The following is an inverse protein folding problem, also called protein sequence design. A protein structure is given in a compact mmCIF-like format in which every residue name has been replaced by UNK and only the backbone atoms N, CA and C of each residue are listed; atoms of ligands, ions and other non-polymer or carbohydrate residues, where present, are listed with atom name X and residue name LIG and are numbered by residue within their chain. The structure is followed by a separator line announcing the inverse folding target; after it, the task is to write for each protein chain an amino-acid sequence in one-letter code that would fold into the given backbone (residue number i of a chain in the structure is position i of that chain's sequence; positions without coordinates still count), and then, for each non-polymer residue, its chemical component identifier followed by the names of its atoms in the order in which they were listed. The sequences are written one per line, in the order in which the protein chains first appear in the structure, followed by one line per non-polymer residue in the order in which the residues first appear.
data_IF_287636380915
#
_entry.id   IF_287636380915
#
_cell.length_a   1.000
_cell.length_b   1.000
_cell.length_c   1.000
_cell.angle_alpha   90.00
_cell.angle_beta   90.00
_cell.angle_gamma   90.00
#
_symmetry.space_group_name_H-M   'P 1'
#
loop_
_entity.id
_entity.type
_entity.pdbx_description
1 polymer ?
#
# COMPACT_ATOMS: atom_id res chain seq x y z
N UNK A 1 2.23 -16.00 18.75
CA UNK A 1 2.96 -15.46 19.64
C UNK A 1 4.00 -14.94 18.48
N UNK A 2 4.42 -15.68 17.80
CA UNK A 2 5.58 -15.13 16.35
C UNK A 2 5.52 -13.69 16.64
N UNK A 3 4.56 -13.39 15.79
CA UNK A 3 3.53 -11.96 15.30
C UNK A 3 2.97 -11.84 15.76
N UNK A 4 2.92 -11.43 17.49
CA UNK A 4 2.74 -10.49 18.16
C UNK A 4 4.13 -10.09 18.34
N UNK A 5 5.07 -11.12 18.97
CA UNK A 5 6.38 -10.38 19.03
C UNK A 5 6.95 -9.40 17.82
N UNK A 6 6.67 -9.67 16.54
CA UNK A 6 6.81 -8.78 15.54
C UNK A 6 6.10 -7.90 15.46
N UNK A 7 5.19 -7.70 15.98
CA UNK A 7 3.97 -6.28 16.42
C UNK A 7 4.52 -5.36 17.19
N UNK A 8 5.21 -6.07 18.42
CA UNK A 8 5.75 -5.23 19.88
C UNK A 8 6.98 -4.60 18.95
N UNK A 9 7.90 -5.18 18.75
CA UNK A 9 8.78 -4.82 18.18
C UNK A 9 8.97 -3.52 17.10
N UNK A 10 7.41 -3.67 16.05
CA UNK A 10 7.55 -2.22 15.23
C UNK A 10 6.67 -1.08 15.80
N UNK A 11 6.26 -1.55 16.91
CA UNK A 11 5.65 -0.32 17.69
C UNK A 11 6.73 0.17 18.43
N UNK A 12 7.50 -0.48 18.85
CA UNK A 12 9.23 -0.41 19.80
C UNK A 12 9.89 0.63 18.76
N UNK A 13 9.73 -0.12 17.78
CA UNK A 13 11.28 0.67 16.68
C UNK A 13 9.98 1.94 15.54
N UNK A 14 8.89 2.39 15.85
CA UNK A 14 8.38 3.09 15.42
C UNK A 14 8.24 3.04 13.61
N UNK A 15 8.27 1.75 13.22
CA UNK A 15 8.76 1.72 11.60
C UNK A 15 8.03 1.45 10.64
N UNK A 16 6.15 0.54 11.84
CA UNK A 16 5.16 0.71 11.19
C UNK A 16 4.15 0.06 12.14
N UNK A 17 2.99 -0.13 11.78
CA UNK A 17 2.14 -0.76 12.24
C UNK A 17 1.03 -1.85 11.29
N UNK A 18 1.49 -1.69 10.38
CA UNK A 18 0.22 -2.38 9.26
C UNK A 18 0.94 -3.77 8.76
N UNK A 19 2.20 -3.65 8.44
CA UNK A 19 2.86 -4.47 8.23
C UNK A 19 3.23 -5.99 8.42
N UNK A 20 2.88 -6.39 9.37
CA UNK A 20 3.04 -7.51 10.12
C UNK A 20 1.40 -8.31 9.94
N UNK A 21 0.45 -7.74 9.69
CA UNK A 21 -0.92 -7.97 9.96
C UNK A 21 -1.20 -8.46 8.47
N UNK A 22 -0.72 -7.93 7.46
CA UNK A 22 -0.36 -7.50 6.08
C UNK A 22 0.47 -8.81 5.38
N UNK A 23 1.48 -9.45 6.35
CA UNK A 23 2.52 -10.59 6.06
C UNK A 23 1.61 -11.38 6.33
N UNK A 24 1.02 -11.31 7.83
CA UNK A 24 0.40 -12.95 8.38
C UNK A 24 -0.53 -13.35 7.41
N UNK A 25 -1.78 -12.55 7.30
CA UNK A 25 -3.49 -13.10 6.63
C UNK A 25 -2.72 -12.59 5.11
N UNK A 26 -1.81 -11.77 3.79
CA UNK A 26 -1.89 -12.43 2.75
C UNK A 26 -3.06 -11.14 2.20
N UNK A 27 -3.20 -11.95 1.10
CA UNK A 27 -4.29 -10.63 0.43
C UNK A 27 -4.47 -9.43 0.35
N UNK A 28 -5.61 -8.86 -0.11
CA UNK A 28 -6.12 -7.58 0.15
C UNK A 28 -6.86 -7.04 1.53
N UNK A 29 -6.50 -7.14 2.08
CA UNK A 29 -7.17 -6.70 3.52
C UNK A 29 -7.12 -5.04 3.47
N UNK A 30 -8.57 -4.95 4.88
CA UNK A 30 -8.71 -4.00 5.22
C UNK A 30 -8.88 -4.07 6.74
N UNK A 31 -8.09 -3.52 7.40
CA UNK A 31 -8.18 -3.53 8.84
C UNK A 31 -8.97 -2.63 9.39
N UNK A 32 -9.86 -2.62 10.58
CA UNK A 32 -10.82 -2.49 10.57
C UNK A 32 -10.84 -1.94 12.53
N UNK A 33 -10.09 -2.85 12.76
CA UNK A 33 -9.59 -2.84 14.72
C UNK A 33 -7.98 -3.01 14.40
N UNK A 34 -7.44 -1.76 15.54
CA UNK A 34 -6.41 -2.21 15.70
C UNK A 34 -5.83 -2.89 16.68
N UNK A 35 -4.66 -3.46 16.21
CA UNK A 35 -3.70 -4.60 17.06
C UNK A 35 -3.04 -5.70 16.22
N UNK A 36 -2.37 -6.19 17.40
CA UNK A 36 -1.50 -7.51 16.55
C UNK A 36 -2.19 -9.02 15.64
N UNK A 37 -1.91 -9.66 15.21
CA UNK A 37 -2.93 -10.94 14.78
C UNK A 37 -3.46 -11.70 15.73
N UNK A 38 -4.66 -11.75 16.24
CA UNK A 38 -5.60 -12.10 16.85
C UNK A 38 -6.11 -11.21 17.82
N UNK A 39 -5.80 -9.74 17.39
CA UNK A 39 -5.86 -8.93 18.74
C UNK A 39 -7.03 -7.82 17.69
N UNK A 40 -6.43 -7.41 16.84
CA UNK A 40 -6.82 -6.66 15.62
C UNK A 40 -7.73 -7.41 15.14
N UNK A 41 -8.36 -6.72 14.30
CA UNK A 41 -9.58 -7.06 12.74
C UNK A 41 -8.94 -6.82 11.68
N UNK A 42 -9.22 -7.84 10.79
CA UNK A 42 -9.09 -7.48 9.01
C UNK A 42 -10.09 -8.10 8.49
N UNK A 43 -10.69 -7.36 7.22
CA UNK A 43 -11.66 -7.83 6.62
C UNK A 43 -10.84 -8.39 5.12
N UNK A 44 -10.14 -9.13 5.07
CA UNK A 44 -9.71 -10.30 3.97
C UNK A 44 -10.65 -10.36 2.72
N UNK A 45 -9.97 -9.86 1.57
CA UNK A 45 -10.68 -9.89 0.31
C UNK A 45 -9.94 -10.15 -0.64
N UNK A 46 -10.39 -11.52 -1.20
CA UNK A 46 -9.60 -12.45 -2.31
C UNK A 46 -9.55 -12.05 -3.89
N UNK A 47 -8.57 -11.36 -4.27
CA UNK A 47 -8.45 -11.33 -5.41
C UNK A 47 -7.56 -11.96 -6.54
N UNK A 48 -8.04 -12.82 -7.92
CA UNK A 48 -7.19 -13.29 -8.43
C UNK A 48 -6.79 -12.52 -9.95
N UNK A 49 -5.55 -13.03 -10.08
CA UNK A 49 -4.93 -12.45 -11.20
C UNK A 49 -4.86 -11.19 -11.40
N UNK A 50 -4.52 -10.70 -10.05
CA UNK A 50 -4.40 -9.19 -9.99
C UNK A 50 -2.46 -8.96 -9.73
N UNK A 51 -2.19 -8.54 -10.56
CA UNK A 51 -0.65 -8.04 -10.69
C UNK A 51 -0.13 -6.33 -10.12
N UNK A 52 0.69 -6.56 -9.15
CA UNK A 52 1.03 -5.31 -8.61
C UNK A 52 2.19 -4.96 -9.09
N UNK A 53 1.96 -3.50 -9.70
CA UNK A 53 3.77 -3.42 -10.62
C UNK A 53 4.10 -2.53 -9.73
N UNK A 54 5.37 -1.92 -8.84
CA UNK A 54 5.86 -0.59 -8.34
C UNK A 54 6.64 0.38 -8.98
N UNK A 55 6.85 1.28 -8.83
CA UNK A 55 8.08 1.95 -9.22
C UNK A 55 8.67 2.98 -7.80
N UNK A 56 9.73 2.90 -7.50
CA UNK A 56 10.08 2.95 -5.69
C UNK A 56 11.15 3.47 -6.31
N UNK A 57 11.37 4.74 -5.52
CA UNK A 57 13.01 6.02 -6.10
C UNK A 57 13.74 6.18 -4.46
N UNK A 58 13.01 6.23 -3.56
CA UNK A 58 13.49 6.59 -2.65
C UNK A 58 12.92 6.29 -1.31
N UNK A 59 13.67 6.05 0.00
CA UNK A 59 12.70 6.13 1.30
C UNK A 59 12.52 7.38 1.65
N UNK A 60 11.30 7.33 2.38
CA UNK A 60 10.84 8.46 3.16
C UNK A 60 10.92 8.04 4.86
N UNK A 61 11.65 8.87 5.46
CA UNK A 61 11.74 8.35 7.24
C UNK A 61 10.09 8.36 8.08
N UNK A 62 9.36 7.11 8.22
CA UNK A 62 8.35 6.94 8.72
C UNK A 62 7.85 8.29 10.01
N UNK A 63 8.88 7.94 10.90
CA UNK A 63 9.09 8.23 12.33
C UNK A 63 9.14 9.97 11.88
N UNK A 64 9.62 10.57 11.33
CA UNK A 64 9.63 11.97 11.21
C UNK A 64 8.20 12.33 10.52
N UNK A 65 7.99 11.78 9.56
CA UNK A 65 6.73 11.64 8.76
C UNK A 65 5.33 11.79 9.79
N UNK A 66 5.44 11.00 10.46
CA UNK A 66 4.13 10.52 10.80
C UNK A 66 4.03 11.17 12.34
N UNK A 67 5.27 12.02 12.76
CA UNK A 67 5.31 12.98 14.00
C UNK A 67 4.85 14.06 13.30
N UNK A 68 5.41 14.55 12.23
CA UNK A 68 4.85 16.47 11.53
C UNK A 68 3.54 15.94 11.03
N UNK A 69 2.74 14.47 10.63
CA UNK A 69 1.68 14.85 9.98
C UNK A 69 0.42 13.95 10.74
N UNK A 70 0.88 13.97 11.53
CA UNK A 70 -0.52 12.70 13.14
C UNK A 70 -1.87 13.73 12.49
N UNK A 71 -2.14 14.83 13.04
CA UNK A 71 -3.17 14.96 12.70
C UNK A 71 -4.30 14.81 11.57
N UNK A 72 -3.13 15.08 10.45
CA UNK A 72 -3.95 14.83 8.73
C UNK A 72 -4.07 13.65 8.37
N UNK A 73 -3.24 12.81 9.40
CA UNK A 73 -3.68 11.62 9.01
C UNK A 73 -4.70 11.02 10.07
N UNK A 74 -4.87 11.11 10.97
CA UNK A 74 -6.21 10.75 11.64
C UNK A 74 -7.62 11.24 11.49
N UNK A 75 -7.26 12.69 11.15
CA UNK A 75 -8.52 13.21 10.68
C UNK A 75 -8.68 12.57 9.20
N UNK A 76 -8.64 12.39 8.27
CA UNK A 76 -8.86 11.47 7.08
C UNK A 76 -9.07 10.04 6.96
N UNK A 77 -7.87 9.60 7.53
CA UNK A 77 -8.07 7.75 7.54
C UNK A 77 -9.10 7.02 8.13
N UNK A 78 -9.95 7.75 8.77
CA UNK A 78 -10.81 6.71 9.77
C UNK A 78 -12.33 6.71 8.88
N UNK A 79 -12.57 8.06 8.01
CA UNK A 79 -13.33 7.66 6.81
C UNK A 79 -13.31 7.54 6.19
N UNK A 80 -12.17 7.33 5.28
CA UNK A 80 -11.37 6.12 4.37
C UNK A 80 -11.41 4.70 4.26
N UNK A 81 -11.44 4.34 5.68
CA UNK A 81 -11.11 3.04 6.09
C UNK A 81 -12.74 2.50 5.29
N UNK A 82 -13.60 3.37 6.42
CA UNK A 82 -15.26 3.28 6.28
C UNK A 82 -15.88 3.15 5.25
N UNK A 83 -15.25 3.99 4.01
CA UNK A 83 -15.58 3.92 2.75
C UNK A 83 -15.54 2.71 2.18
N UNK A 84 -13.79 2.08 2.05
CA UNK A 84 -13.09 1.25 1.86
C UNK A 84 -13.83 -0.32 2.34
N UNK A 85 -14.34 -0.29 3.07
CA UNK A 85 -15.18 -1.20 3.85
C UNK A 85 -16.57 -1.66 2.88
N UNK A 86 -17.35 -0.37 2.90
CA UNK A 86 -18.57 -0.56 1.96
C UNK A 86 -18.42 -0.79 0.65
N UNK A 87 -17.08 -0.43 -0.25
CA UNK A 87 -17.08 -0.72 -1.95
C UNK A 87 -16.21 -2.09 -1.55
N UNK A 88 -15.04 -2.46 -0.69
CA UNK A 88 -14.51 -3.52 -0.45
C UNK A 88 -13.66 -3.72 -2.45
N UNK A 89 -13.25 -2.72 -2.62
CA UNK A 89 -12.71 -2.66 -4.48
C UNK A 89 -11.26 -2.09 -4.48
N UNK A 90 -10.75 -2.93 -5.16
CA UNK A 90 -8.82 -2.66 -5.05
C UNK A 90 -8.62 -1.22 -5.84
N UNK A 91 -9.64 -1.12 -6.85
CA UNK A 91 -9.50 0.11 -8.09
C UNK A 91 -9.86 1.65 -6.92
N UNK A 92 -10.88 1.63 -6.46
CA UNK A 92 -11.42 2.36 -5.39
C UNK A 92 -10.30 2.43 -4.45
N UNK A 93 -10.13 1.90 -3.59
CA UNK A 93 -8.18 1.64 -2.74
C UNK A 93 -7.29 2.73 -3.35
N UNK A 94 -7.09 2.25 -4.55
CA UNK A 94 -5.88 2.84 -5.33
C UNK A 94 -6.44 4.25 -4.92
N UNK A 95 -7.40 4.76 -5.79
CA UNK A 95 -8.06 6.44 -5.72
C UNK A 95 -8.28 6.73 -4.48
N UNK A 96 -8.49 5.97 -3.04
CA UNK A 96 -8.45 6.58 -2.00
C UNK A 96 -7.24 6.82 -1.40
N UNK A 97 -5.87 5.86 -1.86
CA UNK A 97 -4.49 6.58 -1.81
C UNK A 97 -3.84 7.42 -1.91
N UNK A 98 -3.89 7.46 -3.58
CA UNK A 98 -3.55 9.04 -4.34
C UNK A 98 -4.64 9.87 -3.66
N UNK A 99 -5.66 10.05 -2.98
CA UNK A 99 -6.46 11.09 -2.30
C UNK A 99 -5.07 11.52 -1.10
N UNK A 100 -5.30 10.07 -0.48
CA UNK A 100 -4.91 10.65 0.83
C UNK A 100 -3.42 10.95 0.82
N UNK A 101 -2.64 10.33 0.20
CA UNK A 101 -1.48 11.00 -0.21
C UNK A 101 -1.30 12.58 -0.54
N UNK A 102 -1.90 12.80 -1.44
CA UNK A 102 -1.95 14.27 -1.25
C UNK A 102 -2.30 15.13 -0.12
N UNK A 103 -3.75 14.57 0.33
CA UNK A 103 -4.33 15.17 1.64
C UNK A 103 -2.81 15.16 2.87
N UNK A 104 -1.91 14.60 2.90
CA UNK A 104 -1.41 14.12 4.04
C UNK A 104 0.44 14.93 3.75
N UNK A 105 0.21 15.76 2.21
CA UNK A 105 0.74 16.25 1.72
C UNK A 105 2.23 15.41 1.38
N UNK A 106 2.38 14.06 0.96
CA UNK A 106 3.67 13.18 0.96
C UNK A 106 3.95 13.22 -0.66
N UNK A 107 3.16 13.76 -1.34
CA UNK A 107 3.58 13.57 -2.87
C UNK A 107 4.59 14.41 -3.30
N UNK A 108 5.44 14.06 -3.73
CA UNK A 108 6.98 14.90 -4.23
C UNK A 108 6.59 15.06 -5.97
N UNK A 109 7.35 16.26 -6.26
CA UNK A 109 7.59 16.71 -7.64
C UNK A 109 7.33 14.98 -9.10
N UNK A 110 8.44 14.30 -8.61
CA UNK A 110 8.74 13.12 -9.20
C UNK A 110 7.37 12.35 -8.99
N UNK A 111 6.73 11.75 -7.94
CA UNK A 111 5.61 10.89 -8.07
C UNK A 111 4.73 11.34 -8.52
N UNK A 112 4.17 13.13 -8.69
CA UNK A 112 3.26 13.97 -9.59
C UNK A 112 3.77 13.67 -11.05
N UNK A 113 4.66 13.36 -11.52
CA UNK A 113 5.30 13.07 -12.86
C UNK A 113 4.03 11.89 -13.01
N UNK A 114 5.18 11.08 -12.58
CA UNK A 114 4.43 9.41 -12.93
C UNK A 114 2.81 9.14 -12.65
N UNK A 115 2.29 9.68 -11.47
CA UNK A 115 0.73 9.63 -11.49
C UNK A 115 -0.25 10.85 -12.45
N UNK A 116 0.65 11.58 -13.32
CA UNK A 116 0.03 11.88 -14.35
C UNK A 116 -0.28 11.72 -15.43
N UNK A 117 0.84 10.84 -15.66
CA UNK A 117 1.31 10.32 -17.16
C UNK A 117 0.46 8.62 -16.50
N UNK A 118 0.61 7.85 -15.71
CA UNK A 118 -0.47 7.08 -15.37
C UNK A 118 -1.65 7.49 -15.70
N UNK A 119 -2.18 8.45 -14.82
CA UNK A 119 -3.61 8.74 -15.57
C UNK A 119 -4.34 9.53 -16.73
N UNK A 120 -3.00 9.91 -17.49
CA UNK A 120 -3.05 9.70 -18.97
C UNK A 120 -3.82 8.61 -20.13
N UNK A 121 -3.44 7.79 -19.16
CA UNK A 121 -3.60 5.97 -20.01
C UNK A 121 -4.15 5.44 -19.74
N UNK A 122 -5.36 6.19 -18.52
CA UNK A 122 -6.35 5.91 -17.83
C UNK A 122 -5.97 4.10 -17.18
N UNK A 123 -5.02 4.56 -16.29
CA UNK A 123 -4.73 3.65 -15.44
C UNK A 123 -4.50 4.46 -14.07
N UNK A 124 -5.58 3.40 -13.01
CA UNK A 124 -5.49 4.02 -11.56
C UNK A 124 -3.97 3.25 -11.05
N UNK A 125 -3.75 4.14 -9.97
CA UNK A 125 -2.81 3.87 -9.08
C UNK A 125 -3.05 4.50 -7.85
N UNK A 126 -2.17 3.92 -6.58
CA UNK A 126 -1.84 4.88 -5.41
C UNK A 126 -0.88 4.91 -4.83
N UNK A 127 -0.11 5.45 -3.81
CA UNK A 127 0.79 5.76 -3.36
C UNK A 127 0.72 4.97 -1.78
N UNK A 128 2.24 3.95 -1.51
CA UNK A 128 2.74 2.94 -0.79
C UNK A 128 3.27 4.44 0.08
N UNK A 129 2.47 4.80 1.80
CA UNK A 129 2.74 5.51 2.29
C UNK A 129 4.30 4.81 3.58
N UNK A 130 4.72 6.15 3.50
CA UNK A 130 6.49 6.24 3.91
C UNK A 130 7.58 5.52 2.88
N UNK A 131 6.83 5.58 1.65
CA UNK A 131 8.05 5.54 0.30
C UNK A 131 7.91 6.48 -0.61
N UNK A 132 8.77 6.87 -1.30
CA UNK A 132 8.58 7.49 -2.69
C UNK A 132 7.76 6.27 -3.79
N UNK A 133 7.10 5.89 -3.34
CA UNK A 133 6.91 4.38 -4.20
C UNK A 133 5.20 4.55 -4.70
N UNK A 134 4.84 4.55 -5.85
CA UNK A 134 3.90 4.43 -6.37
C UNK A 134 3.17 2.72 -6.77
N UNK A 135 2.29 2.60 -6.79
CA UNK A 135 1.77 1.00 -7.06
C UNK A 135 0.41 1.17 -8.19
N UNK A 136 0.22 0.19 -8.87
CA UNK A 136 -0.70 0.01 -9.41
C UNK A 136 -1.23 -1.90 -9.34
N UNK A 137 -2.56 -2.19 -8.86
CA UNK A 137 -3.71 -3.20 -8.93
C UNK A 137 -4.05 -2.75 -10.12
N UNK A 138 -3.73 -4.06 -11.23
CA UNK A 138 -4.17 -4.48 -11.93
C UNK A 138 -4.30 -5.98 -12.67
N UNK A 139 -5.36 -6.14 -13.66
CA UNK A 139 -5.27 -7.02 -14.26
C UNK A 139 -4.15 -7.63 -14.78
N UNK A 140 -3.96 -9.05 -14.90
CA UNK A 140 -2.76 -9.18 -15.35
C UNK A 140 -2.38 -9.09 -17.17
N UNK A 141 -3.45 -9.24 -17.70
CA UNK A 141 -3.22 -9.01 -18.74
C UNK A 141 -3.27 -7.54 -19.23
N UNK A 142 -2.87 -6.13 -18.29
CA UNK A 142 -2.51 -4.74 -18.45
C UNK A 142 -1.17 -4.68 -18.05
N UNK A 143 -0.33 -5.72 -18.07
CA UNK A 143 0.84 -5.21 -17.48
C UNK A 143 2.12 -4.91 -18.21
N UNK A 144 2.02 -5.47 -19.33
CA UNK A 144 2.89 -4.57 -20.22
C UNK A 144 2.71 -3.27 -20.59
N UNK A 145 1.77 -2.68 -20.86
CA UNK A 145 1.29 -0.99 -20.49
C UNK A 145 1.47 -0.35 -19.88
N UNK A 146 1.66 -0.94 -18.54
CA UNK A 146 2.21 -0.02 -17.21
C UNK A 146 3.65 -0.03 -17.29
N UNK A 147 3.94 -0.81 -17.51
CA UNK A 147 6.08 -1.09 -17.79
C UNK A 147 6.17 -0.09 -18.43
N UNK A 148 5.64 -0.35 -20.07
CA UNK A 148 6.05 0.73 -21.15
C UNK A 148 6.19 2.24 -20.54
N UNK A 149 5.11 2.46 -19.81
CA UNK A 149 5.09 3.96 -19.47
C UNK A 149 6.08 3.79 -17.84
N UNK A 150 6.63 2.97 -17.03
CA UNK A 150 7.42 3.11 -16.00
C UNK A 150 8.67 2.83 -16.47
N UNK A 151 8.89 2.09 -17.61
CA UNK A 151 10.53 2.28 -18.42
C UNK A 151 11.04 3.69 -18.57
N UNK A 152 10.35 4.48 -18.65
CA UNK A 152 10.64 6.22 -19.00
C UNK A 152 11.49 6.79 -17.52
N UNK A 153 11.25 6.28 -16.32
CA UNK A 153 11.94 6.92 -15.75
C UNK A 153 12.74 5.58 -14.72
N UNK A 154 14.12 6.10 -15.22
CA UNK A 154 15.21 5.24 -15.32
C UNK A 154 16.33 5.33 -13.84
N UNK A 155 15.53 6.42 -13.00
CA UNK A 155 15.91 6.43 -11.64
C UNK A 155 15.21 6.23 -10.56
N UNK A 156 14.23 5.23 -11.10
CA UNK A 156 13.10 3.75 -10.12
C UNK A 156 13.58 2.81 -10.33
N UNK A 157 13.28 2.13 -9.32
CA UNK A 157 13.22 0.79 -9.56
C UNK A 157 11.93 0.06 -9.56
N UNK A 158 11.49 -0.73 -10.56
CA UNK A 158 10.60 -1.14 -11.22
C UNK A 158 10.22 -2.48 -10.69
N UNK A 159 9.31 -3.33 -9.92
CA UNK A 159 9.06 -4.36 -9.01
C UNK A 159 7.80 -4.35 -9.33
N UNK A 160 7.88 -5.81 -9.97
CA UNK A 160 6.41 -6.75 -10.30
C UNK A 160 6.14 -7.84 -9.48
N UNK A 161 4.96 -8.13 -8.90
CA UNK A 161 4.76 -9.40 -8.37
C UNK A 161 3.26 -9.69 -8.51
N UNK A 162 3.11 -10.80 -7.63
CA UNK A 162 1.85 -10.92 -7.57
C UNK A 162 0.68 -10.93 -6.28
N UNK A 163 -0.11 -10.79 -5.71
CA UNK A 163 -1.12 -11.06 -4.54
C UNK A 163 -0.95 -12.40 -3.97
N UNK A 164 0.14 -12.66 -2.65
CA UNK A 164 -0.51 -13.89 -2.34
C UNK A 164 -1.29 -13.90 -1.43
N UNK A 165 -2.25 -14.71 -1.71
CA UNK A 165 -3.82 -14.82 -0.73
C UNK A 165 -2.87 -15.42 0.48
N UNK A 166 -2.44 -16.28 0.86
CA UNK A 166 -2.09 -17.39 1.82
C UNK A 166 -1.51 -16.29 3.14
N UNK A 167 -0.45 -15.69 2.64
CA UNK A 167 0.33 -14.26 3.94
C UNK A 167 1.51 -15.35 4.60
N UNK A 168 2.17 -15.33 5.33
CA UNK A 168 2.88 -15.82 6.44
C UNK A 168 2.59 -17.54 6.57
N UNK A 169 3.71 -18.09 6.25
CA UNK A 169 4.11 -19.62 6.42
C UNK A 169 5.58 -20.11 6.87
N UNK A 170 5.44 -21.10 7.39
CA UNK A 170 6.41 -21.93 7.20
C UNK A 170 6.56 -23.26 5.99
N UNK A 171 7.42 -23.16 5.29
CA UNK A 171 7.79 -24.21 4.36
C UNK A 171 8.67 -25.07 4.92
N UNK A 172 7.94 -26.35 5.31
CA UNK A 172 8.83 -27.53 5.50
C UNK A 172 9.64 -28.50 4.16
N UNK A 173 10.79 -28.34 4.14
CA UNK A 173 11.81 -29.27 3.14
C UNK A 173 11.24 -30.48 3.65
#
# INVERSE_FOLDING_TARGET
KVAQIAHDVEIECKTGLGDVLASYYGGFEIRDKPGAPGIGHVQKITLNKISIIMICFSPISTSKFIKERLPRINGLGGKMVNKLLESKNYEHFQEMSLEFAKYVDVMTPRMQKVVNELSKNNIKCGIALFGETIFSMIPKENENKILEILEKYSDGIIIKSELDNTGARVLYN
#
